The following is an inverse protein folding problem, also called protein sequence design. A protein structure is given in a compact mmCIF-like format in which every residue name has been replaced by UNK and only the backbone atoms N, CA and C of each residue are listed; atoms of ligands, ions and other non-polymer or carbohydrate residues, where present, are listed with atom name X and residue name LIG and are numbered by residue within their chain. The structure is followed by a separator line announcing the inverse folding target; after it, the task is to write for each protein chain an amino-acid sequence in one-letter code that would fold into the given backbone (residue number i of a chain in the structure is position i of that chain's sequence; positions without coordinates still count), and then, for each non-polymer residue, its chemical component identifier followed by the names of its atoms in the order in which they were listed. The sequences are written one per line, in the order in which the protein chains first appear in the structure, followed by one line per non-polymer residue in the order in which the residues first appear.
data_IF_449097443890
#
_entry.id   IF_449097443890
#
_cell.length_a   1.000
_cell.length_b   1.000
_cell.length_c   1.000
_cell.angle_alpha   90.00
_cell.angle_beta   90.00
_cell.angle_gamma   90.00
#
_symmetry.space_group_name_H-M   'P 1'
#
loop_
_entity.id
_entity.type
_entity.pdbx_description
1 polymer ?
#
# COMPACT_ATOMS: atom_id res chain seq x y z
N UNK A 1 17.86 -2.71 -13.02
CA UNK A 1 16.90 -3.33 -13.46
C UNK A 1 16.96 -5.08 -13.49
N UNK A 2 18.09 -5.37 -14.01
CA UNK A 2 17.76 -7.15 -14.62
C UNK A 2 17.41 -8.22 -12.89
N UNK A 3 18.13 -7.14 -11.71
CA UNK A 3 17.89 -7.90 -10.52
C UNK A 3 16.86 -7.75 -9.82
N UNK A 4 16.16 -6.52 -9.83
CA UNK A 4 14.68 -6.57 -9.69
C UNK A 4 13.57 -7.82 -10.16
N UNK A 5 13.85 -7.66 -11.81
CA UNK A 5 13.26 -8.65 -12.57
C UNK A 5 13.15 -9.47 -12.20
N UNK A 6 14.57 -10.25 -12.14
CA UNK A 6 14.96 -11.60 -11.38
C UNK A 6 13.99 -12.06 -9.85
N UNK A 7 13.94 -10.76 -9.26
CA UNK A 7 13.29 -11.23 -7.98
C UNK A 7 11.64 -11.07 -8.24
N UNK A 8 11.36 -10.26 -9.12
CA UNK A 8 10.25 -10.24 -9.12
C UNK A 8 9.49 -11.86 -9.74
N UNK A 9 10.56 -12.32 -10.81
CA UNK A 9 10.01 -13.83 -11.00
C UNK A 9 9.78 -14.99 -10.15
N UNK A 10 10.91 -14.61 -9.28
CA UNK A 10 11.03 -15.19 -8.03
C UNK A 10 9.82 -15.62 -7.49
N UNK A 11 9.55 -14.18 -6.87
CA UNK A 11 8.85 -14.01 -6.42
C UNK A 11 6.97 -14.48 -7.04
N UNK A 12 6.85 -14.36 -8.23
CA UNK A 12 5.46 -14.59 -9.29
C UNK A 12 5.12 -16.07 -8.87
N UNK A 13 6.63 -17.33 -9.35
CA UNK A 13 6.43 -18.40 -9.25
C UNK A 13 6.55 -18.72 -7.54
N UNK A 14 7.24 -18.17 -6.91
CA UNK A 14 6.54 -18.42 -5.03
C UNK A 14 4.68 -18.42 -5.20
N UNK A 15 4.39 -16.92 -5.82
CA UNK A 15 2.57 -16.59 -5.36
C UNK A 15 1.95 -17.78 -6.44
N UNK A 16 2.18 -18.24 -7.49
CA UNK A 16 1.49 -19.07 -8.04
C UNK A 16 1.15 -20.45 -7.76
N UNK A 17 2.51 -20.84 -7.00
CA UNK A 17 2.53 -22.06 -6.19
C UNK A 17 1.95 -21.80 -5.07
N UNK A 18 1.57 -20.81 -4.38
CA UNK A 18 0.98 -20.87 -3.05
C UNK A 18 -0.72 -20.57 -3.21
N UNK A 19 -1.16 -19.91 -4.49
CA UNK A 19 -2.19 -19.46 -4.29
C UNK A 19 -2.86 -19.80 -5.77
N UNK A 20 -2.24 -20.30 -6.66
CA UNK A 20 -2.45 -20.72 -8.06
C UNK A 20 -2.63 -19.15 -9.08
N UNK A 21 -2.54 -18.16 -8.20
CA UNK A 21 -2.53 -16.82 -9.30
C UNK A 21 -1.25 -16.64 -10.12
N UNK A 22 -1.50 -16.73 -11.06
CA UNK A 22 0.18 -16.50 -12.37
C UNK A 22 -0.05 -14.84 -12.17
N UNK A 23 0.94 -14.23 -11.96
CA UNK A 23 1.32 -12.92 -11.84
C UNK A 23 2.27 -12.90 -13.20
N UNK A 24 2.14 -11.40 -13.70
CA UNK A 24 3.09 -11.29 -14.68
C UNK A 24 4.27 -10.33 -14.36
N UNK A 25 5.67 -10.34 -14.57
CA UNK A 25 6.57 -10.06 -13.57
C UNK A 25 7.07 -8.62 -14.39
N UNK A 26 6.70 -7.89 -15.79
CA UNK A 26 6.75 -7.34 -15.76
C UNK A 26 5.72 -5.79 -15.63
N UNK A 27 4.89 -6.52 -15.05
CA UNK A 27 3.57 -5.42 -14.69
C UNK A 27 4.29 -4.68 -13.07
N UNK A 28 3.52 -3.51 -12.77
CA UNK A 28 4.61 -2.72 -11.81
C UNK A 28 4.06 -3.56 -10.29
N UNK A 29 5.11 -4.05 -9.55
CA UNK A 29 4.93 -4.86 -8.38
C UNK A 29 4.49 -3.75 -6.85
N UNK A 30 2.90 -3.52 -7.48
CA UNK A 30 2.60 -2.48 -5.78
C UNK A 30 2.56 -3.65 -4.40
N UNK A 31 3.30 -3.47 -3.29
CA UNK A 31 3.05 -4.20 -2.34
C UNK A 31 2.57 -3.33 -0.75
N UNK A 32 1.92 -4.21 -0.19
CA UNK A 32 1.30 -3.86 1.32
C UNK A 32 1.62 -4.63 1.97
N UNK A 33 3.08 -4.91 2.66
CA UNK A 33 3.01 -6.25 3.82
C UNK A 33 3.33 -5.43 4.97
N UNK A 34 2.23 -5.68 5.66
CA UNK A 34 2.15 -5.01 7.12
C UNK A 34 0.61 -5.49 8.23
N UNK A 35 1.21 -5.64 9.41
CA UNK A 35 -0.20 -5.98 10.01
C UNK A 35 -1.12 -5.40 9.43
N UNK A 36 -2.26 -6.12 9.85
CA UNK A 36 -3.69 -5.44 9.15
C UNK A 36 -4.46 -5.12 10.10
N UNK A 37 -4.99 -3.97 10.02
CA UNK A 37 -5.12 -2.76 10.81
C UNK A 37 -5.85 -1.44 10.31
N UNK A 38 -7.04 -1.10 10.57
CA UNK A 38 -7.40 0.21 10.27
C UNK A 38 -6.63 1.61 10.01
N UNK A 39 -5.91 1.92 10.90
CA UNK A 39 -4.96 2.62 10.54
C UNK A 39 -3.79 2.40 9.71
N UNK A 40 -3.83 1.15 9.12
CA UNK A 40 -2.36 1.00 8.56
C UNK A 40 -3.22 1.12 6.99
N UNK A 41 -4.39 1.49 7.01
CA UNK A 41 -5.48 1.81 5.58
C UNK A 41 -5.40 0.36 4.29
N UNK A 42 -5.31 -0.55 4.74
CA UNK A 42 -5.00 -1.78 3.65
C UNK A 42 -6.74 -1.70 2.82
N UNK A 43 -7.68 -1.13 3.49
CA UNK A 43 -8.86 -0.35 2.93
C UNK A 43 -8.77 0.59 1.89
N UNK A 44 -7.65 1.59 2.15
CA UNK A 44 -7.64 2.75 1.27
C UNK A 44 -6.92 1.94 -0.35
N UNK A 45 -5.93 1.15 0.01
CA UNK A 45 -5.66 0.88 -0.88
C UNK A 45 -6.64 -0.08 -1.62
N UNK A 46 -7.59 -0.82 -1.03
CA UNK A 46 -8.02 -1.58 -1.84
C UNK A 46 -9.62 -1.02 -2.42
N UNK A 47 -9.57 0.27 -1.90
CA UNK A 47 -10.52 1.01 -2.96
C UNK A 47 -10.08 1.35 -3.73
N UNK A 48 -8.78 1.76 -3.92
CA UNK A 48 -7.97 2.35 -5.19
C UNK A 48 -7.77 1.08 -6.14
N UNK A 49 -8.04 -0.03 -5.57
CA UNK A 49 -8.23 -1.54 -6.93
C UNK A 49 -8.98 -1.21 -7.25
N UNK A 50 -10.32 -0.94 -6.69
CA UNK A 50 -11.45 -1.08 -7.20
C UNK A 50 -11.55 0.14 -8.51
N UNK A 51 -11.44 1.45 -8.18
CA UNK A 51 -11.07 2.65 -8.65
C UNK A 51 -10.31 2.21 -9.86
N UNK A 52 -9.08 1.49 -9.88
CA UNK A 52 -8.59 1.22 -11.13
C UNK A 52 -9.29 -0.01 -12.20
N UNK A 53 -10.12 -1.14 -11.56
CA UNK A 53 -10.95 -2.10 -11.86
C UNK A 53 -12.09 -1.50 -12.69
N UNK A 54 -12.47 -0.29 -12.46
CA UNK A 54 -14.15 0.70 -12.76
C UNK A 54 -13.15 1.11 -14.01
N UNK A 55 -12.53 1.93 -13.75
CA UNK A 55 -11.69 3.09 -15.50
C UNK A 55 -11.04 1.69 -16.30
N UNK A 56 -10.80 0.54 -16.18
CA UNK A 56 -9.89 -0.22 -17.10
C UNK A 56 -11.61 -0.77 -17.58
N UNK A 57 -12.30 -1.40 -16.87
CA UNK A 57 -13.98 -2.26 -17.31
C UNK A 57 -14.92 -0.74 -18.46
N UNK A 58 -14.39 0.29 -17.80
CA UNK A 58 -15.30 1.96 -18.70
C UNK A 58 -14.62 2.16 -19.47
N UNK A 59 -13.60 1.15 -20.45
CA UNK A 59 -13.00 1.97 -21.23
C UNK A 59 -11.61 3.56 -20.95
N UNK A 60 -12.25 4.04 -19.92
CA UNK A 60 -11.23 4.86 -19.69
C UNK A 60 -9.70 5.12 -19.55
N UNK A 61 -9.55 3.66 -19.04
CA UNK A 61 -7.74 3.58 -19.50
C UNK A 61 -7.33 3.08 -20.77
N UNK A 62 -7.04 4.00 -21.14
CA UNK A 62 -6.58 3.74 -22.65
C UNK A 62 -5.04 3.16 -22.34
N UNK A 63 -4.25 3.30 -21.75
CA UNK A 63 -2.76 3.33 -21.44
C UNK A 63 -2.12 2.86 -20.25
N UNK A 64 -2.85 1.95 -19.66
CA UNK A 64 -3.11 0.78 -18.47
C UNK A 64 -1.71 0.53 -18.09
N UNK A 65 -0.89 0.88 -17.34
CA UNK A 65 0.35 0.17 -16.77
C UNK A 65 -0.10 -0.49 -15.82
N UNK A 66 0.02 -1.83 -16.79
CA UNK A 66 0.05 -2.95 -15.48
C UNK A 66 0.20 -3.56 -14.51
N UNK A 67 -0.76 -3.44 -13.48
CA UNK A 67 -0.44 -2.93 -12.05
C UNK A 67 -0.46 -4.99 -11.12
N UNK A 68 0.28 -5.45 -10.39
CA UNK A 68 -0.07 -6.36 -9.66
C UNK A 68 0.00 -5.88 -8.41
N UNK A 69 -1.09 -5.66 -7.79
CA UNK A 69 -0.78 -5.77 -6.28
C UNK A 69 -0.96 -6.57 -5.13
N UNK A 70 -0.30 -6.42 -4.11
CA UNK A 70 0.21 -7.84 -3.51
C UNK A 70 -0.22 -7.32 -1.82
N UNK A 71 -1.11 -7.95 -1.77
CA UNK A 71 -0.97 -7.60 -0.09
C UNK A 71 -0.87 -8.87 0.80
N UNK A 72 -0.18 -8.54 2.07
CA UNK A 72 0.17 -9.44 3.03
C UNK A 72 -0.07 -8.96 4.26
N UNK A 73 -0.47 -9.97 4.87
CA UNK A 73 -0.37 -9.44 6.85
C UNK A 73 -1.40 -10.60 7.36
N UNK A 74 -1.24 -10.21 8.83
CA UNK A 74 -2.33 -11.08 9.71
C UNK A 74 -3.64 -9.70 10.49
N UNK A 75 -4.18 -10.38 10.49
CA UNK A 75 -5.04 -9.50 11.83
C UNK A 75 -5.39 -10.46 13.21
N UNK A 76 -5.03 -9.47 14.36
CA UNK A 76 -5.37 -10.25 15.15
C UNK A 76 -6.71 -11.01 15.47
N UNK A 77 -6.54 -12.43 16.14
CA UNK A 77 -8.04 -13.07 16.67
C UNK A 77 -9.61 -13.02 16.24
N UNK A 78 -9.57 -11.83 17.24
CA UNK A 78 -10.22 -11.18 18.07
C UNK A 78 -10.98 -9.62 17.50
N UNK A 79 -9.97 -9.40 16.28
CA UNK A 79 -9.85 -8.28 15.34
C UNK A 79 -11.11 -8.45 14.43
N UNK A 80 -12.63 -8.38 14.02
CA UNK A 80 -13.21 -8.66 13.55
C UNK A 80 -13.24 -7.64 11.70
N UNK A 81 -13.07 -6.35 12.43
CA UNK A 81 -13.09 -5.31 11.22
C UNK A 81 -11.91 -5.74 10.27
N UNK A 82 -10.44 -5.80 10.58
CA UNK A 82 -9.67 -6.29 9.98
C UNK A 82 -9.23 -7.84 9.32
N UNK A 83 -10.26 -8.70 9.83
CA UNK A 83 -10.73 -9.52 9.26
C UNK A 83 -11.71 -9.43 8.10
N UNK A 84 -12.76 -8.81 7.91
CA UNK A 84 -13.63 -8.53 7.22
C UNK A 84 -12.87 -7.87 5.89
N UNK A 85 -11.70 -6.92 6.15
CA UNK A 85 -10.97 -6.32 5.31
C UNK A 85 -10.18 -7.38 4.56
N UNK A 86 -9.40 -8.08 5.44
CA UNK A 86 -8.82 -9.66 4.49
C UNK A 86 -9.86 -9.98 3.77
N UNK A 87 -11.01 -10.54 4.45
CA UNK A 87 -12.08 -11.02 3.06
C UNK A 87 -12.20 -10.45 2.00
N UNK A 88 -12.91 -8.91 2.09
CA UNK A 88 -13.09 -7.95 0.95
C UNK A 88 -11.89 -7.93 -0.03
N UNK A 89 -10.65 -7.85 0.55
CA UNK A 89 -9.47 -7.79 -0.38
C UNK A 89 -9.72 -9.68 -1.34
N UNK A 90 -9.57 -10.52 -0.47
CA UNK A 90 -9.85 -11.74 -1.26
C UNK A 90 -10.85 -11.51 -2.62
N UNK A 91 -12.11 -11.73 -2.07
CA UNK A 91 -13.37 -11.12 -3.05
C UNK A 91 -13.06 -10.47 -3.84
N UNK A 92 -12.75 -9.17 -3.84
CA UNK A 92 -12.34 -8.42 -5.08
C UNK A 92 -11.16 -9.10 -5.57
N UNK A 93 -10.14 -9.58 -5.11
CA UNK A 93 -9.29 -10.53 -6.09
C UNK A 93 -9.62 -11.34 -6.79
N UNK A 94 -10.48 -11.88 -6.46
CA UNK A 94 -11.43 -13.42 -7.31
C UNK A 94 -12.39 -12.57 -8.67
N UNK A 95 -12.88 -11.38 -8.50
CA UNK A 95 -13.16 -10.99 -9.61
C UNK A 95 -12.70 -10.34 -10.84
N UNK A 96 -11.72 -9.45 -9.83
CA UNK A 96 -10.92 -8.64 -10.77
C UNK A 96 -9.56 -9.77 -11.71
N UNK A 97 -9.29 -10.79 -10.99
CA UNK A 97 -8.27 -11.59 -11.89
C UNK A 97 -8.93 -13.11 -12.82
N UNK A 98 -10.55 -13.32 -12.42
CA UNK A 98 -11.02 -13.35 -12.86
C UNK A 98 -11.76 -13.05 -14.26
N UNK A 99 -11.78 -11.60 -14.34
CA UNK A 99 -12.45 -10.81 -15.67
C UNK A 99 -11.78 -11.10 -16.89
N UNK A 100 -12.19 -11.58 -17.71
CA UNK A 100 -11.40 -11.48 -18.78
C UNK A 100 -10.86 -10.08 -19.66
N UNK A 101 -11.86 -8.70 -19.50
CA UNK A 101 -11.91 -7.68 -20.03
C UNK A 101 -10.98 -7.08 -19.43
N UNK A 102 -10.26 -7.46 -18.09
CA UNK A 102 -8.96 -6.77 -17.22
C UNK A 102 -7.76 -7.45 -17.65
N UNK A 103 -8.24 -8.98 -17.24
CA UNK A 103 -6.84 -9.64 -18.13
C UNK A 103 -5.52 -9.45 -17.34
N UNK A 104 -4.10 -9.30 -17.81
CA UNK A 104 -2.98 -9.01 -17.48
C UNK A 104 -2.54 -7.31 -16.70
N UNK A 105 -4.02 -6.37 -16.98
CA UNK A 105 -3.81 -5.24 -16.71
C UNK A 105 -3.36 -4.63 -15.04
N UNK A 106 -4.20 -5.24 -14.44
CA UNK A 106 -4.87 -5.44 -12.99
C UNK A 106 -5.05 -7.03 -12.51
N UNK A 107 -4.17 -7.33 -11.26
CA UNK A 107 -4.11 -8.55 -10.93
C UNK A 107 -3.75 -8.37 -9.63
N UNK A 108 -4.88 -8.75 -8.32
CA UNK A 108 -4.73 -8.67 -6.92
C UNK A 108 -4.23 -9.85 -6.09
N UNK A 109 -3.44 -10.12 -5.38
CA UNK A 109 -2.92 -11.28 -4.45
C UNK A 109 -3.19 -10.75 -3.24
N UNK A 110 -3.59 -11.79 -2.04
CA UNK A 110 -3.42 -11.96 -0.69
C UNK A 110 -2.09 -12.81 -0.71
N UNK A 111 -1.21 -12.83 -0.10
CA UNK A 111 0.24 -13.22 0.04
C UNK A 111 -0.50 -14.19 1.51
N UNK A 112 -0.73 -15.60 1.84
CA UNK A 112 -1.40 -16.17 2.67
C UNK A 112 -0.08 -16.17 3.59
N UNK A 113 -0.50 -16.21 5.15
CA UNK A 113 0.66 -16.59 6.46
C UNK A 113 1.94 -15.63 6.62
N UNK A 114 1.66 -14.07 6.32
CA UNK A 114 2.78 -13.23 6.02
C UNK A 114 3.49 -13.48 7.47
N UNK A 115 5.44 -13.88 6.85
CA UNK A 115 6.04 -14.11 8.12
C UNK A 115 7.28 -13.49 7.48
N UNK A 116 8.41 -13.81 8.35
CA UNK A 116 10.01 -13.11 7.70
C UNK A 116 10.51 -14.06 6.25
N UNK A 117 9.90 -15.55 6.46
CA UNK A 117 10.50 -16.07 4.95
C UNK A 117 9.75 -15.62 3.93
N UNK A 118 8.38 -15.07 4.30
CA UNK A 118 7.70 -14.41 2.74
C UNK A 118 8.21 -13.36 2.40
N UNK A 119 8.55 -12.63 3.80
CA UNK A 119 9.36 -11.27 3.62
C UNK A 119 10.69 -11.06 2.55
N UNK A 120 11.29 -12.49 2.79
CA UNK A 120 13.00 -12.16 2.30
C UNK A 120 12.36 -12.51 0.65
N UNK A 121 11.23 -12.62 -0.18
CA UNK A 121 10.89 -12.67 -1.19
C UNK A 121 10.06 -11.12 -1.60
N UNK A 122 9.24 -11.01 -0.71
CA UNK A 122 8.16 -9.67 -1.18
C UNK A 122 9.33 -8.37 -1.04
N UNK A 123 9.93 -8.36 -0.43
CA UNK A 123 10.82 -7.31 -0.07
C UNK A 123 11.71 -6.68 -1.39
N UNK A 124 12.61 -7.74 -1.69
CA UNK A 124 13.56 -7.93 -3.20
C UNK A 124 12.52 -7.76 -4.73
N UNK A 125 11.77 -8.44 -4.31
CA UNK A 125 10.52 -8.35 -5.76
C UNK A 125 9.52 -7.31 -5.86
N UNK A 126 9.53 -6.07 -4.84
CA UNK A 126 8.31 -5.00 -4.67
C UNK A 126 9.31 -3.76 -5.56
N UNK A 127 8.48 -3.09 -6.54
CA UNK A 127 8.53 -1.77 -7.24
C UNK A 127 8.16 -0.59 -6.61
N UNK A 128 6.94 -1.25 -5.91
CA UNK A 128 6.33 0.26 -5.23
C UNK A 128 5.95 -0.16 -3.69
N UNK A 129 6.41 0.84 -2.45
CA UNK A 129 5.76 0.41 -1.41
C UNK A 129 4.83 1.19 -0.56
N UNK A 130 3.92 0.44 -0.13
CA UNK A 130 2.54 1.23 0.54
C UNK A 130 2.82 1.66 1.86
N UNK A 131 3.19 2.40 2.04
CA UNK A 131 3.06 3.07 3.38
C UNK A 131 2.16 4.31 3.96
N UNK A 132 1.36 3.98 3.68
CA UNK A 132 -0.25 4.15 3.35
C UNK A 132 -0.93 4.81 5.31
N UNK A 133 0.05 4.44 6.18
CA UNK A 133 -0.72 4.64 7.54
C UNK A 133 -1.47 6.36 7.79
N UNK A 134 -2.81 6.52 8.48
CA UNK A 134 -3.53 8.22 8.81
C UNK A 134 -2.16 8.47 9.38
N UNK A 135 -1.55 9.98 8.94
CA UNK A 135 -0.51 10.92 9.88
C UNK A 135 -0.42 10.85 11.26
N UNK A 136 0.81 10.68 11.54
CA UNK A 136 0.29 10.82 13.45
C UNK A 136 0.16 9.57 14.34
N UNK A 137 0.17 8.24 13.02
CA UNK A 137 -0.44 7.15 14.05
C UNK A 137 0.42 5.68 13.66
N UNK A 138 1.79 6.21 12.46
CA UNK A 138 3.11 5.18 12.30
C UNK A 138 4.00 5.97 13.24
N UNK A 139 4.59 5.28 14.61
CA UNK A 139 5.48 5.72 15.02
C UNK A 139 7.11 5.93 14.49
N UNK A 140 7.19 4.67 13.21
CA UNK A 140 8.47 4.81 12.96
C UNK A 140 7.95 3.66 11.90
N UNK A 141 7.78 2.37 11.67
CA UNK A 141 7.84 1.58 10.18
C UNK A 141 9.16 0.56 10.27
N UNK A 142 9.73 -0.06 9.98
CA UNK A 142 10.59 -0.75 9.62
C UNK A 142 10.99 -1.56 8.23
N UNK A 143 9.42 -1.55 7.78
CA UNK A 143 9.32 -2.28 6.45
C UNK A 143 9.48 -1.10 5.43
N UNK A 144 9.32 -0.43 5.61
CA UNK A 144 9.63 0.87 4.41
C UNK A 144 10.88 0.84 4.47
N UNK A 145 11.69 1.29 5.13
CA UNK A 145 13.37 0.87 5.06
C UNK A 145 13.76 0.12 4.83
N UNK A 146 13.40 -1.45 5.04
CA UNK A 146 13.92 -2.90 3.94
C UNK A 146 13.64 -2.52 2.47
N UNK A 147 12.12 -1.97 2.30
CA UNK A 147 11.77 -1.83 0.64
C UNK A 147 12.45 -0.69 -0.03
N UNK A 148 12.69 0.23 0.73
CA UNK A 148 14.04 1.32 0.34
C UNK A 148 15.06 0.97 -0.40
N UNK A 149 15.73 -0.01 0.95
CA UNK A 149 16.88 -0.70 0.34
C UNK A 149 16.47 -1.32 -0.59
N UNK A 150 15.67 -2.27 -0.54
CA UNK A 150 15.45 -3.34 -1.90
C UNK A 150 15.25 -2.28 -2.84
N UNK A 151 15.05 -1.09 -3.40
CA UNK A 151 14.99 -0.26 -4.29
C UNK A 151 13.63 -0.55 -4.62
N UNK A 152 12.59 -0.57 -4.24
CA UNK A 152 11.05 -0.07 -3.85
C UNK A 152 10.98 1.47 -3.54
N UNK A 153 10.21 2.18 -4.89
CA UNK A 153 9.58 3.21 -4.50
C UNK A 153 8.79 3.37 -3.40
N UNK A 154 8.74 4.31 -2.17
CA UNK A 154 7.46 4.50 -1.64
C UNK A 154 6.89 5.50 -2.08
N UNK A 155 5.01 5.06 -1.69
CA UNK A 155 3.73 5.93 -1.57
C UNK A 155 3.66 5.92 -0.62
N UNK A 156 3.62 7.40 0.05
CA UNK A 156 3.27 7.19 1.61
C UNK A 156 2.48 8.44 2.39
N UNK A 157 1.93 8.57 3.40
CA UNK A 157 1.74 9.67 4.21
C UNK A 157 2.92 10.10 4.68
N UNK A 158 3.36 11.56 5.12
CA UNK A 158 4.09 12.02 6.05
C UNK A 158 4.10 11.61 7.41
N UNK A 159 4.11 10.48 7.95
CA UNK A 159 4.13 9.94 9.16
C UNK A 159 5.66 8.89 9.54
N UNK A 160 5.85 8.43 10.47
CA UNK A 160 6.72 7.79 10.99
C UNK A 160 7.98 8.00 10.49
N UNK A 161 8.56 7.01 9.72
CA UNK A 161 9.80 6.40 9.07
C UNK A 161 9.72 7.01 7.64
N UNK A 162 8.86 7.31 6.86
CA UNK A 162 8.73 8.00 5.84
C UNK A 162 8.97 9.35 5.63
N UNK A 163 8.91 9.84 6.56
CA UNK A 163 9.61 11.51 6.94
C UNK A 163 11.01 11.60 7.10
N UNK A 164 11.92 10.50 7.45
CA UNK A 164 13.27 10.32 7.41
C UNK A 164 13.68 9.77 6.42
N UNK A 165 12.86 8.93 5.56
CA UNK A 165 13.32 8.80 4.17
C UNK A 165 13.23 9.25 2.85
N UNK A 166 12.10 10.24 2.97
CA UNK A 166 12.15 11.92 2.65
C UNK A 166 13.18 12.59 2.55
N UNK A 167 13.47 12.97 4.06
CA UNK A 167 14.95 13.43 3.91
C UNK A 167 16.39 13.08 3.34
N UNK A 168 16.44 11.79 3.59
CA UNK A 168 17.49 10.64 2.66
C UNK A 168 17.43 11.19 1.37
N UNK A 169 16.15 10.38 0.92
CA UNK A 169 16.56 9.79 -0.59
C UNK A 169 16.03 11.30 -1.51
N UNK A 170 15.25 12.55 -1.09
CA UNK A 170 15.13 13.26 -1.16
C UNK A 170 13.70 14.08 -1.87
N UNK A 171 12.86 14.53 -2.56
CA UNK A 171 11.52 14.94 -2.54
C UNK A 171 11.11 14.22 -4.20
N UNK A 172 12.09 14.03 -4.68
CA UNK A 172 11.73 13.96 -6.02
C UNK A 172 11.73 11.95 -6.34
N UNK A 173 12.32 11.06 -5.37
CA UNK A 173 12.58 9.96 -5.32
C UNK A 173 11.84 9.34 -4.36
N UNK A 174 10.38 10.03 -3.54
CA UNK A 174 9.30 9.16 -3.14
C UNK A 174 8.17 9.77 -3.29
N UNK A 175 6.75 9.40 -3.53
CA UNK A 175 5.86 9.84 -3.59
C UNK A 175 4.92 10.07 -2.46
N UNK A 176 4.67 11.24 -2.01
CA UNK A 176 4.15 11.71 -0.71
C UNK A 176 2.87 12.52 -0.97
N UNK A 177 1.71 11.99 -0.11
CA UNK A 177 0.43 12.37 -0.54
C UNK A 177 -0.36 12.46 0.79
N UNK A 178 -1.55 13.13 0.88
CA UNK A 178 -2.21 13.40 1.88
C UNK A 178 -2.00 14.21 2.75
N UNK A 179 -2.92 14.15 4.00
CA UNK A 179 -2.94 15.40 5.35
C UNK A 179 -1.91 15.06 5.89
N UNK A 180 -1.60 16.37 6.31
CA UNK A 180 -0.11 16.44 7.48
C UNK A 180 -0.38 16.06 8.37
N UNK A 181 0.10 15.74 9.77
CA UNK A 181 -0.19 15.44 10.93
C UNK A 181 -1.22 16.58 12.09
N UNK A 182 -1.19 17.96 11.31
CA UNK A 182 -1.27 19.50 11.58
C UNK A 182 -2.84 19.15 11.05
N UNK A 183 -2.68 18.69 9.82
CA UNK A 183 -4.16 18.84 8.82
C UNK A 183 -5.32 17.99 9.47
N UNK A 184 -4.50 16.97 9.62
CA UNK A 184 -5.48 15.48 10.13
C UNK A 184 -6.29 16.10 11.81
N UNK A 185 -5.13 16.83 12.71
CA UNK A 185 -5.78 17.07 14.08
C UNK A 185 -7.03 18.44 13.29
N UNK A 186 -6.27 19.33 12.16
CA UNK A 186 -7.06 20.69 11.85
C UNK A 186 -8.90 19.96 11.08
N UNK A 187 -8.75 18.78 10.33
CA UNK A 187 -9.99 18.31 9.51
C UNK A 187 -11.10 17.83 10.74
N UNK A 188 -10.40 17.41 11.96
CA UNK A 188 -11.06 16.70 13.05
C UNK A 188 -11.82 17.38 13.79
N UNK A 189 -11.00 18.78 14.09
CA UNK A 189 -11.36 19.97 15.47
C UNK A 189 -12.45 20.82 13.96
N UNK A 190 -12.40 20.89 12.88
CA UNK A 190 -13.43 21.38 11.84
C UNK A 190 -14.75 20.68 11.74
N UNK A 191 -14.80 19.44 12.61
CA UNK A 191 -16.30 19.11 12.39
C UNK A 191 -16.08 17.74 10.89
N UNK A 192 -15.36 17.17 11.20
CA UNK A 192 -14.91 16.10 9.52
C UNK A 192 -15.80 15.20 9.39
N UNK A 193 -16.95 15.65 8.02
CA UNK A 193 -17.85 14.69 7.56
C UNK A 193 -17.80 13.98 6.45
N UNK A 194 -17.44 12.81 6.67
CA UNK A 194 -17.48 11.37 5.50
C UNK A 194 -18.53 11.51 4.64
N UNK A 195 -19.46 12.08 4.51
CA UNK A 195 -20.37 12.19 3.32
C UNK A 195 -19.94 13.32 2.39
N UNK A 196 -19.10 14.70 2.91
CA UNK A 196 -19.48 15.41 2.15
C UNK A 196 -18.10 15.45 0.92
N UNK A 197 -17.29 14.00 1.23
CA UNK A 197 -16.48 13.36 0.81
C UNK A 197 -16.63 12.51 -0.44
N UNK A 198 -17.80 11.62 0.41
CA UNK A 198 -18.84 10.87 -0.51
C UNK A 198 -19.98 11.47 -1.78
N UNK A 199 -20.23 12.33 -1.57
CA UNK A 199 -20.95 13.40 -2.41
C UNK A 199 -20.02 14.69 -3.50
N UNK A 200 -18.75 14.34 -3.11
CA UNK A 200 -17.97 15.38 -4.21
C UNK A 200 -17.32 14.55 -5.01
N UNK A 201 -17.47 13.09 -4.83
CA UNK A 201 -16.25 12.46 -5.75
C UNK A 201 -16.91 11.38 -6.00
N UNK A 202 -17.29 11.41 -7.29
CA UNK A 202 -18.20 10.64 -8.02
C UNK A 202 -17.33 9.10 -8.29
N UNK A 203 -16.32 8.83 -8.35
CA UNK A 203 -15.24 7.84 -8.44
C UNK A 203 -15.21 7.16 -6.67
N UNK A 204 -15.24 7.60 -5.58
CA UNK A 204 -15.30 7.04 -4.60
C UNK A 204 -16.40 6.72 -4.40
N UNK A 205 -17.75 7.42 -4.70
CA UNK A 205 -18.95 6.93 -4.65
C UNK A 205 -19.25 5.84 -5.35
N UNK A 206 -18.86 5.67 -6.65
CA UNK A 206 -19.19 4.48 -6.81
C UNK A 206 -18.16 3.65 -6.06
N UNK A 207 -17.00 3.25 -5.71
CA UNK A 207 -16.31 2.02 -4.92
C UNK A 207 -17.30 1.70 -3.63
N UNK A 208 -17.47 3.09 -3.44
CA UNK A 208 -18.35 3.20 -1.80
C UNK A 208 -19.75 2.24 -2.02
N UNK A 209 -20.45 1.98 -2.93
CA UNK A 209 -21.65 2.23 -3.67
C UNK A 209 -21.31 0.06 -3.80
N UNK A 210 -20.02 -0.06 -4.67
CA UNK A 210 -20.22 -1.56 -4.98
C UNK A 210 -19.76 -2.53 -4.23
N UNK A 211 -18.91 -1.67 -2.71
CA UNK A 211 -18.55 -2.67 -1.15
C UNK A 211 -20.27 -2.58 -1.08
N UNK A 212 -21.52 -1.40 -0.66
CA UNK A 212 -22.86 -1.49 0.00
C UNK A 212 -23.83 -2.58 -0.47
N UNK A 213 -23.34 -2.53 -2.07
CA UNK A 213 -24.68 -2.95 -2.44
C UNK A 213 -24.95 -4.69 -3.49
N UNK A 214 -23.78 -5.06 -2.26
CA UNK A 214 -23.23 -6.90 -2.71
C UNK A 214 -22.55 -7.42 -3.89
N UNK A 215 -22.12 -6.42 -4.90
CA UNK A 215 -21.21 -6.20 -6.06
C UNK A 215 -19.99 -7.56 -5.75
N UNK A 216 -19.30 -7.11 -4.82
CA UNK A 216 -18.11 -8.38 -4.36
C UNK A 216 -18.41 -9.72 -3.45
N UNK A 217 -19.82 -9.83 -3.48
CA UNK A 217 -20.39 -11.23 -2.66
C UNK A 217 -22.04 -10.93 -3.14
N UNK A 218 -22.23 -11.63 -4.16
CA UNK A 218 -24.23 -11.57 -4.57
C UNK A 218 -24.58 -12.96 -3.28
N UNK A 219 -24.33 -13.61 -2.82
CA UNK A 219 -24.59 -14.72 -1.79
C UNK A 219 -25.37 -13.96 -0.59
N UNK A 220 -24.23 -13.04 0.03
CA UNK A 220 -24.66 -12.08 1.60
C UNK A 220 -24.83 -10.70 0.55
N UNK A 221 -25.28 -9.82 0.27
CA UNK A 221 -25.13 -8.64 -0.67
C UNK A 221 -25.17 -7.49 0.27
N UNK A 222 -25.20 -7.84 1.83
CA UNK A 222 -24.52 -6.95 2.99
C UNK A 222 -23.72 -7.26 3.63
N UNK A 223 -22.98 -8.09 2.97
CA UNK A 223 -21.15 -8.46 3.64
C UNK A 223 -20.36 -7.50 3.89
N UNK A 224 -20.52 -6.78 3.13
CA UNK A 224 -19.39 -5.72 3.39
C UNK A 224 -20.21 -4.09 4.20
N UNK A 225 -21.39 -4.14 4.11
CA UNK A 225 -22.08 -2.92 4.82
C UNK A 225 -21.43 -2.53 5.74
N UNK A 226 -21.14 -3.08 6.79
CA UNK A 226 -20.20 -2.50 8.30
C UNK A 226 -18.79 -1.69 8.12
N UNK A 227 -18.29 -2.05 6.60
CA UNK A 227 -17.60 -1.48 6.57
C UNK A 227 -17.89 -0.01 6.01
N UNK A 228 -18.53 -0.32 4.77
CA UNK A 228 -19.44 1.36 4.39
C UNK A 228 -19.87 2.02 5.58
N UNK A 229 -20.92 1.56 6.82
CA UNK A 229 -20.78 2.17 8.11
C UNK A 229 -19.95 3.05 8.63
N UNK A 230 -18.93 1.99 9.07
CA UNK A 230 -17.35 2.11 9.43
C UNK A 230 -17.23 3.72 8.78
N UNK A 231 -16.89 3.96 7.02
CA UNK A 231 -16.69 4.94 6.74
C UNK A 231 -17.27 5.85 6.89
N UNK A 232 -19.35 5.88 6.59
CA UNK A 232 -19.70 7.07 6.70
C UNK A 232 -20.55 7.33 7.77
N UNK A 233 -21.13 6.38 8.47
CA UNK A 233 -22.08 6.93 9.31
C UNK A 233 -20.87 6.31 10.70
N UNK A 234 -20.09 5.93 11.04
CA UNK A 234 -19.04 5.97 12.02
C UNK A 234 -17.67 6.89 12.20
N UNK A 235 -18.03 7.81 10.82
CA UNK A 235 -17.04 8.65 11.06
C UNK A 235 -15.87 9.09 10.48
N UNK A 236 -15.27 7.65 9.83
CA UNK A 236 -14.03 7.43 8.98
C UNK A 236 -13.15 7.59 9.99
N UNK A 237 -13.03 6.93 11.19
CA UNK A 237 -11.76 7.95 12.61
C UNK A 237 -10.13 7.83 11.30
N UNK A 238 -9.69 6.85 10.59
CA UNK A 238 -8.73 7.32 9.63
C UNK A 238 -9.05 7.90 8.64
N UNK A 239 -9.36 8.55 8.35
CA UNK A 239 -9.75 9.66 7.58
C UNK A 239 -9.38 9.11 6.12
N UNK A 240 -10.16 7.72 5.28
CA UNK A 240 -9.66 6.86 4.24
C UNK A 240 -9.99 8.30 3.44
N UNK A 241 -11.17 8.52 3.69
CA UNK A 241 -12.14 9.31 2.39
C UNK A 241 -11.17 10.47 1.80
N UNK A 242 -10.78 11.67 3.17
CA UNK A 242 -10.12 12.31 3.13
C UNK A 242 -9.11 12.55 2.34
N UNK A 243 -8.13 11.34 2.43
CA UNK A 243 -6.84 11.27 1.77
C UNK A 243 -7.31 10.29 0.61
N UNK A 244 -8.55 9.93 0.02
CA UNK A 244 -8.35 9.39 -1.07
C UNK A 244 -8.52 9.96 -2.81
N UNK A 245 -8.57 11.47 -2.66
CA UNK A 245 -8.32 11.72 -3.67
C UNK A 245 -7.14 12.13 -3.97
N UNK A 246 -6.52 12.82 -3.09
CA UNK A 246 -4.71 12.74 -3.23
C UNK A 246 -3.92 11.43 -3.94
N UNK A 247 -4.43 10.28 -3.12
CA UNK A 247 -3.93 9.07 -2.94
C UNK A 247 -4.06 8.30 -4.32
N UNK A 248 -5.40 8.60 -4.98
CA UNK A 248 -5.47 8.08 -6.86
C UNK A 248 -4.71 8.97 -7.11
N UNK A 249 -4.67 10.35 -7.17
CA UNK A 249 -3.46 11.35 -8.36
C UNK A 249 -2.15 10.81 -8.06
N UNK A 250 -1.35 10.50 -6.90
CA UNK A 250 -0.28 10.12 -6.60
C UNK A 250 -0.22 8.70 -6.93
N UNK A 251 -1.08 7.92 -7.08
CA UNK A 251 -1.19 6.65 -7.98
C UNK A 251 -0.99 6.91 -9.27
N UNK A 252 -1.87 8.01 -9.62
CA UNK A 252 -1.28 7.75 -11.57
C UNK A 252 -0.14 8.38 -11.61
N UNK A 253 0.11 9.44 -10.72
CA UNK A 253 1.67 9.35 -10.95
C UNK A 253 3.03 8.91 -10.81
N UNK A 254 3.11 7.86 -10.15
CA UNK A 254 3.31 6.54 -10.04
C UNK A 254 3.34 5.81 -10.96
N UNK A 255 2.18 5.92 -11.95
CA UNK A 255 1.96 4.67 -12.78
C UNK A 255 2.55 5.37 -13.90
N UNK A 256 2.62 6.77 -14.44
CA UNK A 256 3.20 7.51 -15.41
C UNK A 256 4.76 7.30 -15.07
N UNK A 257 5.43 7.57 -14.26
CA UNK A 257 6.44 7.33 -13.77
C UNK A 257 7.40 5.87 -14.29
N UNK A 258 6.58 4.97 -13.55
CA UNK A 258 6.76 3.87 -13.96
C UNK A 258 6.67 3.17 -15.66
N UNK A 259 6.12 3.92 -16.55
CA UNK A 259 6.43 4.03 -17.82
C UNK A 259 7.98 4.35 -18.58
N UNK A 260 8.35 5.66 -17.73
CA UNK A 260 9.69 5.96 -17.65
C UNK A 260 10.90 4.95 -16.99
N UNK A 261 11.23 4.08 -17.44
CA UNK A 261 11.77 3.09 -17.04
C UNK A 261 13.05 3.84 -16.27
N UNK A 262 13.98 4.21 -17.25
CA UNK A 262 14.93 5.08 -16.67
C UNK A 262 14.75 5.57 -15.62
N UNK A 263 14.11 6.63 -15.32
CA UNK A 263 14.14 7.70 -14.61
C UNK A 263 13.68 7.10 -13.17
N UNK A 264 12.49 5.80 -13.53
CA UNK A 264 12.24 4.96 -12.67
C UNK A 264 13.72 4.36 -11.64
N UNK A 265 14.20 3.97 -12.89
CA UNK A 265 15.55 2.65 -11.78
C UNK A 265 16.58 3.93 -11.51
N UNK A 266 16.69 5.04 -12.04
CA UNK A 266 17.39 6.08 -11.34
C UNK A 266 16.67 6.57 -10.21
N UNK A 267 15.69 6.52 -9.62
CA UNK A 267 15.47 7.07 -8.38
C UNK A 267 15.23 6.30 -7.40
N UNK A 268 15.02 4.37 -7.74
CA UNK A 268 15.47 3.29 -7.06
C UNK A 268 16.86 3.12 -6.37
N UNK A 269 17.42 3.20 -7.22
CA UNK A 269 19.20 3.42 -7.26
C UNK A 269 19.29 4.64 -6.32
N UNK A 270 18.76 5.62 -6.15
CA UNK A 270 19.04 6.87 -5.57
C UNK A 270 18.37 6.44 -3.95
N UNK A 271 17.07 5.65 -3.60
CA UNK A 271 16.99 5.31 -2.53
C UNK A 271 17.71 4.40 -2.03
N UNK A 272 18.13 3.24 -2.36
CA UNK A 272 19.22 2.32 -2.11
C UNK A 272 20.35 2.57 -1.53
N UNK A 273 21.33 3.80 -2.30
CA UNK A 273 22.14 4.57 -2.06
C UNK A 273 22.22 5.37 -0.97
N UNK A 274 20.81 5.80 -0.37
CA UNK A 274 20.98 7.16 0.63
C UNK A 274 20.12 6.45 1.39
N UNK A 275 19.40 5.24 1.74
CA UNK A 275 18.92 5.03 2.73
C UNK A 275 20.29 4.22 4.04
N UNK A 276 21.15 4.46 3.85
CA UNK A 276 23.00 3.74 4.76
C UNK A 276 22.13 4.32 6.40
N UNK A 277 21.32 4.97 6.67
CA UNK A 277 21.35 5.80 8.09
C UNK A 277 20.22 4.73 8.64
N UNK A 278 19.56 4.03 7.86
CA UNK A 278 18.38 2.97 8.67
C UNK A 278 19.09 1.33 8.98
N UNK A 279 20.23 1.49 8.72
CA UNK A 279 20.92 0.23 9.37
C UNK A 279 21.02 0.22 10.97
N UNK A 280 20.55 -0.95 11.50
CA UNK A 280 20.44 -0.95 12.79
C UNK A 280 21.55 -1.09 13.59
N UNK A 281 22.97 -0.86 12.95
CA UNK A 281 24.35 -0.72 13.48
C UNK A 281 24.36 0.44 14.07
N UNK A 282 23.64 1.43 13.27
CA UNK A 282 24.01 2.58 13.97
C UNK A 282 22.54 3.01 15.25
N UNK A 283 21.73 2.61 14.67
CA UNK A 283 20.53 2.26 16.21
C UNK A 283 22.25 1.44 17.01
N UNK A 284 21.82 0.89 17.26
CA UNK A 284 22.36 -0.17 18.24
C UNK A 284 24.09 0.66 19.11
N UNK A 285 24.77 1.55 18.32
CA UNK A 285 25.34 2.45 17.94
C UNK A 285 24.94 3.48 18.98
N UNK A 286 23.97 4.21 18.98
CA UNK A 286 23.66 5.21 19.25
C UNK A 286 22.85 4.55 21.13
N UNK A 287 22.70 3.43 21.29
CA UNK A 287 21.79 3.02 22.21
C UNK A 287 23.26 2.53 23.35
N UNK A 288 24.31 2.07 22.24
CA UNK A 288 25.59 1.76 23.27
C UNK A 288 26.08 3.23 23.88
N UNK A 289 26.22 4.09 22.96
CA UNK A 289 27.01 5.53 23.56
C UNK A 289 25.99 6.39 24.74
N UNK A 290 24.62 6.56 23.86
CA UNK A 290 23.71 7.69 24.48
C UNK A 290 23.18 6.78 26.16
N UNK A 291 22.74 5.47 25.80
CA UNK A 291 21.81 4.89 27.03
C UNK A 291 22.85 4.05 28.07
N UNK A 292 22.87 2.61 27.19
CA UNK A 292 23.92 1.76 27.98
C UNK A 292 25.13 2.14 28.60
N UNK A 293 25.80 2.60 27.78
CA UNK A 293 27.02 3.47 28.33
C UNK A 293 28.19 2.23 28.18
N UNK A 294 28.02 1.63 27.21
CA UNK A 294 29.20 0.60 26.85
C UNK A 294 29.67 0.57 25.61
N UNK A 295 31.29 -0.01 25.63
CA UNK A 295 32.13 0.03 24.23
C UNK A 295 32.21 -1.22 24.27
N UNK A 296 32.92 -0.89 22.87
CA UNK A 296 33.15 -2.31 22.11
C UNK A 296 34.50 -2.77 22.19
N UNK A 297 33.87 -4.48 23.30
CA UNK A 297 35.19 -5.02 23.87
C UNK A 297 36.61 -5.97 22.94
N UNK A 298 36.22 -5.25 21.35
CA UNK A 298 36.98 -5.74 20.53
C UNK A 298 38.28 -4.69 19.92
N UNK A 299 39.25 -4.75 20.89
CA UNK A 299 40.29 -3.69 20.60
C UNK A 299 40.70 -3.78 18.93
#
# INVERSE_FOLDING_TARGET
RAVKHKNKVRLANKIEDLTGVKLNPNSLFDVQIKRIHEYKRQLLNVLHVITLYNRIRSGQAKDVTPRTVIFGGKAAPGYWMAKLIIRLINDVAAIINDDPAVGDKLKVVFYPNYEVSAAELLFPGSDLSEQISTAGTEASGTGNMKMALNGALTIGTLDGANVEIKEEVGDANIFIFGLTTEEVAKVRADGYNPWDYYHANAELKQVLDMIANGFFCVEEPDRYRAIFDNLLNKGDHYLLLADYASYIETQEAVSALYQDQEEWTRRAILNVARVGKFSSDRTIGEYAKNIWKVSSAKQ
#
